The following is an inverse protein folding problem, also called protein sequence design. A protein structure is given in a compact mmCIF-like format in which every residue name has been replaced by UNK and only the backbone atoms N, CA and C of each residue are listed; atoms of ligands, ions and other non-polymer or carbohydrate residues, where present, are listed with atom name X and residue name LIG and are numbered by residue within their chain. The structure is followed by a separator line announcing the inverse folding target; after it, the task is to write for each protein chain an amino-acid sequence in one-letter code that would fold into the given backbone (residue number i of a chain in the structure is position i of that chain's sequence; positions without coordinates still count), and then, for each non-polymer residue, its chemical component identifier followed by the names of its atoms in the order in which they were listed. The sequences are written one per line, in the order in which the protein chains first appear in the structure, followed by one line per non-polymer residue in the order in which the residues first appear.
data_IF_670638392892
#
_entry.id   IF_670638392892
#
_cell.length_a   1.000
_cell.length_b   1.000
_cell.length_c   1.000
_cell.angle_alpha   90.00
_cell.angle_beta   90.00
_cell.angle_gamma   90.00
#
_symmetry.space_group_name_H-M   'P 1'
#
loop_
_entity.id
_entity.type
_entity.pdbx_description
1 polymer ?
#
# COMPACT_ATOMS: atom_id res chain seq x y z
N UNK A 1 18.21 -1.99 5.19
CA UNK A 1 19.87 -3.33 5.73
C UNK A 1 19.34 -4.55 4.86
N UNK A 2 18.13 -5.31 5.49
CA UNK A 2 18.23 -6.76 4.48
C UNK A 2 17.89 -6.68 3.50
N UNK A 3 16.95 -5.70 2.91
CA UNK A 3 16.25 -5.41 1.38
C UNK A 3 17.21 -4.97 0.25
N UNK A 4 18.32 -4.19 1.19
CA UNK A 4 19.04 -3.61 0.29
C UNK A 4 17.88 -1.88 -0.30
N UNK A 5 16.91 -1.91 0.29
CA UNK A 5 16.48 -0.66 -0.22
C UNK A 5 16.97 0.34 0.23
N UNK A 6 17.08 1.50 -0.82
CA UNK A 6 18.20 2.85 -0.28
C UNK A 6 16.99 3.65 0.51
N UNK A 7 17.32 4.00 1.76
CA UNK A 7 16.47 4.50 2.88
C UNK A 7 16.42 6.50 2.13
N UNK A 8 17.16 6.72 1.22
CA UNK A 8 16.93 8.29 0.67
C UNK A 8 15.99 8.36 -0.13
N UNK A 9 15.11 7.10 -0.71
CA UNK A 9 14.06 7.10 -1.31
C UNK A 9 12.92 6.73 -0.40
N UNK A 10 12.92 6.41 0.50
CA UNK A 10 11.85 6.27 1.51
C UNK A 10 11.47 7.51 2.11
N UNK A 11 9.97 7.36 2.21
CA UNK A 11 9.46 8.32 3.13
C UNK A 11 8.05 7.61 3.81
N UNK A 12 7.96 8.25 5.14
CA UNK A 12 6.54 8.07 6.17
C UNK A 12 6.03 9.07 6.20
N UNK A 13 4.85 8.75 6.35
CA UNK A 13 3.56 9.05 6.65
C UNK A 13 3.16 8.96 8.12
N UNK A 14 2.34 10.10 8.92
CA UNK A 14 2.08 10.18 9.74
C UNK A 14 0.58 10.99 10.35
N UNK A 15 -0.20 10.51 11.13
CA UNK A 15 -1.28 10.96 11.05
C UNK A 15 -1.07 12.36 11.45
N UNK A 16 -2.02 13.81 10.92
CA UNK A 16 -1.62 15.17 10.95
C UNK A 16 -2.81 15.28 12.02
N UNK A 17 -3.91 14.29 12.04
CA UNK A 17 -5.03 14.75 13.26
C UNK A 17 -6.13 15.36 12.79
N UNK A 18 -7.00 14.91 13.29
CA UNK A 18 -8.62 14.81 12.54
C UNK A 18 -9.71 15.92 13.55
N UNK A 19 -10.12 16.93 13.82
CA UNK A 19 -10.98 17.98 13.82
C UNK A 19 -12.21 17.29 14.18
N UNK A 20 -13.10 16.87 13.19
CA UNK A 20 -14.11 15.74 13.17
C UNK A 20 -14.15 14.63 14.43
N UNK A 21 -13.48 14.04 14.49
CA UNK A 21 -13.25 12.85 15.37
C UNK A 21 -12.52 13.63 16.99
N UNK A 22 -12.02 14.67 16.95
CA UNK A 22 -11.68 15.15 17.93
C UNK A 22 -10.19 14.75 18.30
N UNK A 23 -9.46 14.58 17.19
CA UNK A 23 -8.36 13.75 17.57
C UNK A 23 -6.61 14.58 17.20
N UNK A 24 -5.85 14.50 17.72
CA UNK A 24 -4.90 15.61 17.91
C UNK A 24 -3.99 14.71 16.55
N UNK A 25 -3.42 14.77 16.20
CA UNK A 25 -1.60 14.51 15.61
C UNK A 25 -0.99 13.62 15.88
N UNK A 26 -0.48 12.40 15.59
CA UNK A 26 0.15 11.13 15.86
C UNK A 26 1.92 11.87 16.27
N UNK A 27 2.43 12.79 16.91
CA UNK A 27 3.18 13.63 17.69
C UNK A 27 4.09 12.37 17.90
N UNK A 28 3.50 11.60 18.17
CA UNK A 28 4.74 9.96 18.72
C UNK A 28 5.33 9.34 17.32
N UNK A 29 4.62 9.17 16.66
CA UNK A 29 5.22 8.39 15.58
C UNK A 29 6.09 9.00 14.94
N UNK A 30 5.92 10.36 14.67
CA UNK A 30 6.76 11.44 13.93
C UNK A 30 8.05 11.26 14.27
N UNK A 31 7.73 11.84 16.03
CA UNK A 31 9.15 12.04 16.52
C UNK A 31 10.32 10.55 16.59
N UNK A 32 9.18 9.07 16.90
CA UNK A 32 10.01 8.12 16.47
C UNK A 32 10.27 7.68 15.29
N UNK A 33 9.78 8.33 14.08
CA UNK A 33 10.48 7.99 12.38
C UNK A 33 11.76 8.96 12.67
N UNK A 34 11.90 10.08 13.16
CA UNK A 34 13.05 10.83 12.79
C UNK A 34 14.01 10.37 14.15
N UNK A 35 13.76 9.88 15.54
CA UNK A 35 14.40 9.47 16.26
C UNK A 35 15.33 7.99 16.15
N UNK A 36 14.31 7.32 15.89
CA UNK A 36 15.10 5.65 15.80
C UNK A 36 15.14 5.31 14.56
N UNK A 37 14.88 5.90 13.52
CA UNK A 37 15.49 4.82 12.14
C UNK A 37 16.23 6.31 11.70
N UNK A 38 16.59 5.63 10.62
CA UNK A 38 17.75 6.14 9.24
C UNK A 38 17.23 7.38 8.33
N UNK A 39 15.99 7.20 8.56
CA UNK A 39 14.92 8.26 7.42
C UNK A 39 15.38 10.10 7.51
N UNK A 40 15.22 10.46 6.27
CA UNK A 40 15.47 11.90 6.34
C UNK A 40 14.33 12.50 7.09
N UNK A 41 14.58 13.42 8.10
CA UNK A 41 13.34 14.10 8.91
C UNK A 41 12.52 14.80 7.79
N UNK A 42 13.20 15.39 6.97
CA UNK A 42 12.27 15.85 5.72
C UNK A 42 11.56 15.09 5.47
N UNK A 43 11.45 13.86 5.27
CA UNK A 43 10.29 12.34 4.56
C UNK A 43 9.29 12.03 5.66
N UNK A 44 9.24 12.51 6.76
CA UNK A 44 8.47 12.13 7.52
C UNK A 44 7.48 13.50 7.25
N UNK A 45 6.37 13.00 6.69
CA UNK A 45 5.28 13.56 6.25
C UNK A 45 3.42 13.76 7.15
N UNK A 46 3.01 14.66 7.30
CA UNK A 46 1.58 14.14 7.95
C UNK A 46 0.14 14.53 7.09
N UNK A 47 -0.58 13.87 6.97
CA UNK A 47 -1.39 13.30 6.11
C UNK A 47 -2.55 13.47 7.21
N UNK A 48 -3.80 13.81 6.73
CA UNK A 48 -5.38 13.87 7.30
C UNK A 48 -5.62 11.98 7.75
N UNK A 49 -6.99 12.26 8.40
CA UNK A 49 -7.62 11.17 7.79
C UNK A 49 -8.21 9.97 7.46
N UNK A 50 -8.20 10.79 5.74
CA UNK A 50 -8.18 10.20 4.81
C UNK A 50 -7.20 8.99 4.11
N UNK A 51 -5.71 9.49 4.65
CA UNK A 51 -4.76 8.80 4.25
C UNK A 51 -4.01 8.19 5.73
N UNK A 52 -3.80 8.64 6.78
CA UNK A 52 -3.04 8.27 7.81
C UNK A 52 -4.33 7.80 8.98
N UNK A 53 -5.66 7.36 8.97
CA UNK A 53 -6.10 6.78 9.61
C UNK A 53 -6.72 5.70 9.34
N UNK A 54 -6.51 4.51 9.65
CA UNK A 54 -7.09 3.26 9.05
C UNK A 54 -8.45 2.48 9.83
N UNK A 55 -9.17 1.94 9.10
CA UNK A 55 -10.96 1.52 9.33
C UNK A 55 -11.06 0.37 8.58
N UNK A 56 -11.41 -0.99 9.58
CA UNK A 56 -11.63 -2.42 8.96
C UNK A 56 -12.89 -2.29 8.13
N UNK A 57 -13.56 -1.48 8.26
CA UNK A 57 -15.04 -0.99 7.62
C UNK A 57 -15.67 0.12 8.24
N UNK A 58 -17.09 0.47 8.39
CA UNK A 58 -18.12 1.13 8.82
C UNK A 58 -18.02 1.30 10.60
N UNK A 59 -17.73 -0.02 10.70
CA UNK A 59 -17.25 -0.40 12.54
C UNK A 59 -16.25 -1.18 12.48
N UNK A 60 -15.79 -1.18 13.73
CA UNK A 60 -15.03 -2.40 14.30
C UNK A 60 -13.32 -1.57 14.44
N UNK A 61 -12.26 -2.14 15.00
CA UNK A 61 -11.07 -1.72 15.20
C UNK A 61 -10.23 -0.86 14.34
N UNK A 62 -9.58 0.74 14.53
CA UNK A 62 -9.54 1.48 13.81
C UNK A 62 -8.08 2.05 14.94
N UNK A 63 -7.76 3.14 13.92
CA UNK A 63 -6.40 3.86 14.66
C UNK A 63 -5.74 4.83 13.36
N UNK A 64 -5.33 5.48 14.04
CA UNK A 64 -3.84 6.42 13.14
C UNK A 64 -3.43 5.33 12.78
N UNK A 65 -2.39 5.56 11.50
CA UNK A 65 -1.64 4.28 11.20
C UNK A 65 -0.54 5.10 10.79
N UNK A 66 0.77 4.81 10.10
CA UNK A 66 1.82 5.55 9.43
C UNK A 66 2.32 4.70 8.11
N UNK A 67 2.60 5.18 7.18
CA UNK A 67 2.41 4.41 5.89
C UNK A 67 3.97 4.67 5.29
N UNK A 68 5.03 3.82 4.64
CA UNK A 68 5.85 3.95 4.42
C UNK A 68 5.67 3.99 2.87
N UNK A 69 6.06 4.72 2.38
CA UNK A 69 6.06 5.24 0.76
C UNK A 69 7.87 4.95 0.13
N UNK A 70 7.72 4.83 -1.51
CA UNK A 70 8.70 4.33 -2.22
C UNK A 70 8.87 5.38 -3.38
N UNK A 71 10.22 6.44 -3.42
CA UNK A 71 10.08 6.81 -4.71
C UNK A 71 10.79 6.54 -5.48
N UNK A 72 10.38 5.94 -6.82
CA UNK A 72 10.80 5.36 -7.90
C UNK A 72 10.90 6.37 -9.12
N UNK A 73 10.50 7.71 -8.83
CA UNK A 73 10.99 8.92 -9.94
C UNK A 73 12.43 8.92 -10.19
N UNK A 74 13.48 8.77 -11.41
CA UNK A 74 14.62 8.78 -11.57
C UNK A 74 15.34 9.98 -10.91
N UNK A 75 14.88 11.27 -10.55
CA UNK A 75 15.98 11.93 -10.01
C UNK A 75 15.58 11.75 -8.73
N UNK A 76 14.63 11.10 -7.75
CA UNK A 76 14.41 11.17 -6.39
C UNK A 76 13.72 12.77 -5.73
N UNK A 77 13.05 13.04 -6.80
CA UNK A 77 12.16 14.36 -6.59
C UNK A 77 10.71 14.07 -6.33
N UNK A 78 10.36 12.46 -5.97
CA UNK A 78 8.80 12.53 -5.57
C UNK A 78 8.47 12.70 -4.64
N UNK A 79 8.68 13.36 -3.53
CA UNK A 79 8.46 13.51 -2.14
C UNK A 79 7.03 14.12 -2.38
N UNK A 80 7.12 15.45 -3.17
CA UNK A 80 5.58 15.59 -3.37
C UNK A 80 4.59 15.07 -3.95
N UNK A 81 4.68 13.78 -4.48
CA UNK A 81 3.98 12.96 -4.96
C UNK A 81 3.25 11.54 -4.14
N UNK A 82 3.92 11.51 -2.39
CA UNK A 82 3.23 10.98 -1.87
C UNK A 82 1.67 11.15 -1.62
N UNK A 83 0.86 9.88 -1.31
CA UNK A 83 -0.27 10.14 -1.50
C UNK A 83 -1.23 11.18 -2.51
N UNK A 84 -0.39 11.57 -3.84
CA UNK A 84 -0.88 12.04 -5.19
C UNK A 84 -1.22 10.93 -5.57
N UNK A 85 -1.49 9.79 -5.88
CA UNK A 85 -2.09 8.86 -6.79
C UNK A 85 -0.76 8.73 -7.52
N UNK A 86 0.31 8.73 -7.60
CA UNK A 86 1.04 8.62 -8.67
C UNK A 86 2.16 7.43 -8.79
N UNK A 87 2.35 6.52 -10.08
CA UNK A 87 2.69 5.45 -9.92
C UNK A 87 4.22 5.06 -10.11
N UNK A 88 4.70 6.23 -9.80
CA UNK A 88 6.26 6.51 -9.08
C UNK A 88 6.37 6.89 -7.90
N UNK A 89 5.80 6.86 -7.15
CA UNK A 89 5.87 7.19 -5.63
C UNK A 89 4.78 6.25 -5.19
N UNK A 90 5.14 5.33 -4.42
CA UNK A 90 3.96 3.79 -3.84
C UNK A 90 3.77 3.46 -2.78
N UNK A 91 2.85 3.53 -2.13
CA UNK A 91 2.75 3.06 -0.26
C UNK A 91 3.13 1.66 -0.68
N UNK A 92 4.13 0.86 0.25
CA UNK A 92 4.48 -0.03 -0.11
C UNK A 92 4.27 -1.08 1.34
N UNK A 93 4.02 -0.29 2.94
CA UNK A 93 3.64 -1.10 3.79
C UNK A 93 2.90 -0.10 4.66
N UNK A 94 1.61 -0.27 4.94
CA UNK A 94 1.18 0.61 6.82
C UNK A 94 1.19 -0.03 7.45
N UNK A 95 1.47 0.74 8.71
CA UNK A 95 1.59 -0.12 10.33
C UNK A 95 0.37 0.67 10.55
N UNK A 96 -0.43 0.37 11.50
CA UNK A 96 -1.63 0.51 11.82
C UNK A 96 -1.85 0.66 13.79
N UNK A 97 -1.79 1.81 14.13
CA UNK A 97 -1.45 1.22 15.43
C UNK A 97 -3.56 1.33 16.13
N UNK A 98 -3.64 0.20 16.63
CA UNK A 98 -5.21 -0.34 16.50
C UNK A 98 -5.46 0.29 18.08
N UNK A 99 -6.34 1.43 18.43
CA UNK A 99 -6.54 2.21 19.78
C UNK A 99 -7.88 2.53 19.98
N UNK A 100 -8.56 2.73 18.71
CA UNK A 100 -10.22 3.09 18.80
C UNK A 100 -11.01 1.86 18.41
N UNK A 101 -12.44 1.71 18.90
CA UNK A 101 -13.12 0.93 17.94
C UNK A 101 -14.21 1.85 17.53
N UNK A 102 -14.55 1.99 16.45
CA UNK A 102 -15.56 2.53 15.67
C UNK A 102 -16.80 1.96 15.94
N UNK A 103 -17.74 2.37 16.88
CA UNK A 103 -19.13 2.08 16.73
C UNK A 103 -20.14 2.43 15.61
N UNK A 104 -21.33 1.49 15.37
CA UNK A 104 -22.08 2.13 14.53
C UNK A 104 -23.09 3.93 14.69
N UNK A 105 -22.82 4.20 15.25
CA UNK A 105 -23.54 5.73 15.64
C UNK A 105 -22.42 6.90 15.22
N UNK A 106 -20.99 6.40 14.62
CA UNK A 106 -19.69 7.11 14.04
C UNK A 106 -18.78 7.65 15.26
N UNK A 107 -18.87 6.91 16.49
CA UNK A 107 -18.09 7.36 17.71
C UNK A 107 -16.27 6.28 17.85
N UNK A 108 -16.19 6.97 18.11
CA UNK A 108 -14.87 6.39 18.48
C UNK A 108 -14.57 5.64 20.54
N UNK A 109 -14.81 4.93 20.32
CA UNK A 109 -13.85 4.06 21.93
C UNK A 109 -12.83 3.90 22.08
N UNK A 110 -12.17 4.02 23.23
CA UNK A 110 -10.72 3.14 23.66
C UNK A 110 -10.93 1.85 23.42
N UNK A 111 -9.75 1.18 22.72
CA UNK A 111 -9.68 -0.39 23.54
C UNK A 111 -8.99 -0.32 24.18
N UNK A 112 -9.06 -1.65 25.37
CA UNK A 112 -8.40 -2.06 26.81
C UNK A 112 -6.98 -1.87 26.54
N UNK A 113 -6.42 -2.46 25.13
CA UNK A 113 -5.12 -2.67 24.77
C UNK A 113 -5.21 -1.99 23.30
N UNK A 114 -3.66 -1.84 23.04
CA UNK A 114 -3.02 -0.82 22.11
C UNK A 114 -2.37 -2.68 21.28
N UNK A 115 -3.52 -2.04 19.84
CA UNK A 115 -2.39 -3.21 19.18
C UNK A 115 -1.49 -2.53 17.61
N UNK A 116 -0.92 -2.98 17.30
CA UNK A 116 0.01 -3.03 16.10
C UNK A 116 -0.53 -4.08 14.86
N UNK A 117 -1.36 -3.56 13.76
CA UNK A 117 -1.41 -4.49 12.80
C UNK A 117 -0.41 -3.50 11.72
N UNK A 118 -0.07 -4.99 10.76
CA UNK A 118 0.75 -4.17 9.28
C UNK A 118 0.65 -4.89 8.08
N UNK A 119 0.24 -4.17 7.11
CA UNK A 119 0.37 -4.56 5.53
C UNK A 119 1.17 -4.09 4.53
N UNK A 120 1.97 -5.39 4.24
CA UNK A 120 2.96 -5.03 3.15
C UNK A 120 2.63 -5.43 2.09
N UNK A 121 2.23 -4.81 0.68
CA UNK A 121 1.79 -5.50 -0.46
C UNK A 121 3.01 -5.65 -1.37
N UNK A 122 2.55 -7.38 -1.29
CA UNK A 122 3.59 -8.23 -1.70
C UNK A 122 4.20 -8.10 -3.18
N UNK A 123 3.15 -7.72 -3.80
CA UNK A 123 3.57 -7.64 -5.30
C UNK A 123 4.30 -6.22 -5.72
N UNK A 124 3.74 -5.12 -4.83
CA UNK A 124 4.59 -4.14 -4.84
C UNK A 124 6.02 -4.12 -3.91
N UNK A 125 6.26 -4.72 -3.25
CA UNK A 125 7.74 -4.94 -2.34
C UNK A 125 8.63 -5.67 -3.97
N UNK A 126 7.89 -6.57 -4.26
CA UNK A 126 8.51 -7.27 -5.20
C UNK A 126 9.00 -6.50 -6.73
N UNK A 127 8.11 -5.73 -7.10
CA UNK A 127 8.20 -5.27 -8.06
C UNK A 127 9.64 -3.85 -7.57
N UNK A 128 9.44 -3.05 -5.99
CA UNK A 128 11.12 -2.55 -5.96
C UNK A 128 12.16 -3.58 -6.06
N UNK A 129 12.07 -4.76 -5.38
CA UNK A 129 13.27 -5.42 -5.40
C UNK A 129 13.94 -5.95 -6.97
N UNK A 130 13.03 -6.05 -7.64
CA UNK A 130 13.41 -6.41 -9.10
C UNK A 130 13.57 -5.38 -10.08
N UNK A 131 13.19 -4.18 -9.55
CA UNK A 131 13.80 -2.56 -10.33
C UNK A 131 12.73 -3.14 -11.32
N UNK A 132 11.54 -3.41 -11.99
CA UNK A 132 10.52 -3.03 -12.96
C UNK A 132 9.49 -1.91 -12.46
N UNK A 133 8.87 -1.75 -13.74
CA UNK A 133 8.22 -0.49 -13.75
C UNK A 133 6.79 -0.72 -13.33
N UNK A 134 6.36 -2.14 -13.41
CA UNK A 134 5.08 -2.63 -12.60
C UNK A 134 5.07 -4.03 -12.23
N UNK A 135 3.50 -4.23 -11.31
CA UNK A 135 3.78 -5.60 -10.81
C UNK A 135 3.42 -6.39 -11.41
N UNK A 136 2.54 -6.42 -12.49
CA UNK A 136 2.27 -7.18 -13.74
C UNK A 136 4.14 -7.71 -14.78
N UNK A 137 5.33 -6.89 -14.39
CA UNK A 137 6.15 -7.06 -14.86
C UNK A 137 7.62 -8.25 -13.78
N UNK A 138 6.68 -8.55 -12.54
CA UNK A 138 7.24 -9.34 -11.82
C UNK A 138 7.37 -10.87 -12.58
N UNK A 139 8.28 -11.46 -11.46
CA UNK A 139 8.15 -13.10 -11.73
C UNK A 139 6.79 -13.69 -11.21
N UNK A 140 6.06 -12.71 -10.02
CA UNK A 140 4.37 -13.09 -9.88
C UNK A 140 3.90 -13.54 -10.83
N UNK A 141 3.76 -12.41 -11.77
CA UNK A 141 3.05 -12.04 -12.91
C UNK A 141 3.02 -12.86 -14.49
N UNK A 142 4.29 -12.71 -15.02
CA UNK A 142 5.16 -13.32 -15.90
C UNK A 142 4.46 -14.36 -16.24
N UNK A 143 4.36 -15.85 -15.50
CA UNK A 143 4.22 -16.76 -15.89
C UNK A 143 2.55 -16.73 -16.56
N UNK A 144 1.82 -15.83 -15.63
CA UNK A 144 0.27 -15.99 -16.50
C UNK A 144 0.33 -15.12 -17.51
N UNK A 145 0.94 -14.03 -17.45
CA UNK A 145 0.95 -13.03 -18.79
C UNK A 145 1.52 -13.92 -20.06
N UNK A 146 2.42 -14.83 -20.08
CA UNK A 146 2.93 -15.43 -20.96
C UNK A 146 2.10 -16.93 -21.40
N UNK A 147 1.51 -17.32 -20.51
CA UNK A 147 0.04 -18.18 -20.50
C UNK A 147 -0.65 -17.73 -21.43
N UNK A 148 -1.44 -16.28 -20.93
CA UNK A 148 -2.44 -16.09 -21.54
C UNK A 148 -2.17 -15.26 -23.16
N UNK A 149 -0.79 -15.06 -23.32
CA UNK A 149 -0.43 -14.87 -24.76
C UNK A 149 0.20 -15.89 -25.62
N UNK A 150 0.19 -17.23 -25.04
CA UNK A 150 0.06 -18.36 -25.69
C UNK A 150 -1.75 -18.64 -26.14
N UNK A 151 -2.14 -19.17 -25.12
CA UNK A 151 -3.78 -18.79 -25.84
C UNK A 151 -3.79 -17.86 -26.50
N UNK A 152 -3.85 -16.57 -26.99
CA UNK A 152 -4.65 -15.23 -27.21
C UNK A 152 -3.68 -15.42 -28.63
N UNK A 153 -2.44 -15.73 -28.94
CA UNK A 153 -1.40 -16.09 -30.21
C UNK A 153 -0.84 -14.62 -30.22
N UNK A 154 -0.92 -13.92 -28.91
CA UNK A 154 -0.08 -12.45 -29.15
C UNK A 154 0.44 -12.39 -27.63
N UNK A 155 1.85 -12.50 -27.63
CA UNK A 155 2.45 -12.15 -26.45
C UNK A 155 2.35 -10.54 -25.90
N UNK A 156 2.58 -10.59 -24.16
CA UNK A 156 2.16 -9.07 -23.60
C UNK A 156 2.89 -8.38 -24.19
N UNK A 157 4.17 -8.30 -24.09
CA UNK A 157 4.94 -7.53 -24.26
C UNK A 157 4.54 -7.15 -26.33
N UNK A 158 4.18 -7.59 -27.28
CA UNK A 158 3.76 -7.07 -28.12
C UNK A 158 2.04 -6.77 -28.67
N UNK A 159 1.90 -6.80 -27.36
CA UNK A 159 0.46 -6.40 -27.37
C UNK A 159 0.36 -4.76 -27.30
N UNK A 160 -0.89 -4.06 -28.11
CA UNK A 160 -1.04 -2.82 -27.90
C UNK A 160 -1.70 -3.01 -26.54
N UNK A 161 -1.90 -1.31 -25.99
CA UNK A 161 -2.03 -0.99 -24.81
C UNK A 161 -3.66 -1.59 -24.47
N UNK A 162 -4.44 -1.23 -24.81
CA UNK A 162 -5.97 -2.02 -24.77
C UNK A 162 -5.75 -3.44 -24.28
N UNK A 163 -5.06 -4.38 -25.10
CA UNK A 163 -4.60 -5.28 -25.17
C UNK A 163 -4.11 -5.54 -23.57
N UNK A 164 -3.55 -5.05 -23.47
CA UNK A 164 -1.96 -4.97 -22.52
C UNK A 164 -2.90 -5.09 -21.10
N UNK A 165 -3.90 -3.93 -21.28
CA UNK A 165 -4.74 -4.02 -19.87
C UNK A 165 -5.51 -5.28 -19.74
N UNK A 166 -6.44 -5.71 -21.25
CA UNK A 166 -6.85 -6.54 -21.20
C UNK A 166 -6.49 -7.70 -20.13
N UNK A 167 -4.93 -8.25 -20.66
CA UNK A 167 -4.12 -9.27 -20.01
C UNK A 167 -4.32 -9.03 -18.70
N UNK A 168 -3.46 -7.67 -18.14
CA UNK A 168 -3.88 -7.69 -16.78
C UNK A 168 -4.91 -7.67 -15.81
N UNK A 169 -5.97 -7.45 -16.26
CA UNK A 169 -7.42 -7.55 -16.33
C UNK A 169 -7.91 -9.26 -15.65
N UNK A 170 -7.31 -9.94 -17.06
CA UNK A 170 -7.06 -11.81 -16.77
C UNK A 170 -6.92 -12.31 -15.99
N UNK A 171 -4.80 -12.00 -15.66
CA UNK A 171 -4.03 -12.13 -14.83
C UNK A 171 -4.55 -11.65 -12.91
N UNK A 172 -5.45 -10.78 -13.37
CA UNK A 172 -5.62 -10.32 -11.54
C UNK A 172 -6.48 -11.08 -11.52
N UNK A 173 -7.89 -11.30 -12.29
CA UNK A 173 -9.74 -12.18 -12.07
C UNK A 173 -9.29 -13.27 -12.09
N UNK A 174 -8.08 -14.50 -12.90
CA UNK A 174 -8.08 -15.54 -12.46
C UNK A 174 -7.03 -15.64 -11.00
N UNK A 175 -5.94 -15.14 -10.54
CA UNK A 175 -5.61 -15.27 -9.10
C UNK A 175 -6.85 -15.16 -8.56
N UNK A 176 -7.87 -14.12 -8.71
CA UNK A 176 -8.79 -13.87 -7.36
C UNK A 176 -9.79 -14.80 -7.63
N UNK A 177 -9.95 -15.69 -9.03
CA UNK A 177 -11.15 -16.56 -9.02
C UNK A 177 -10.48 -17.93 -8.26
N UNK A 178 -9.70 -18.09 -8.28
CA UNK A 178 -9.09 -19.40 -8.23
C UNK A 178 -8.94 -19.69 -6.82
N UNK A 179 -8.54 -18.31 -5.71
CA UNK A 179 -8.29 -18.64 -4.43
C UNK A 179 -9.83 -18.27 -3.88
N UNK A 180 -10.79 -17.63 -4.41
CA UNK A 180 -11.98 -17.74 -3.88
C UNK A 180 -13.09 -19.27 -4.29
N UNK A 181 -13.28 -19.58 -5.31
CA UNK A 181 -13.04 -20.72 -5.72
C UNK A 181 -12.75 -21.94 -4.73
N UNK A 182 -11.33 -21.93 -4.38
CA UNK A 182 -10.50 -22.98 -3.33
C UNK A 182 -10.60 -22.64 -2.22
N UNK A 183 -11.13 -21.57 -1.43
CA UNK A 183 -11.57 -21.08 -0.50
C UNK A 183 -13.11 -21.56 -0.07
N UNK A 184 -14.03 -22.28 -1.29
CA UNK A 184 -15.28 -22.10 -1.30
C UNK A 184 -16.12 -21.66 -1.48
N UNK A 185 -16.10 -20.36 -2.13
CA UNK A 185 -17.08 -19.32 -2.46
C UNK A 185 -17.17 -19.88 -3.70
N UNK A 186 -18.73 -20.08 -3.55
CA UNK A 186 -19.93 -20.54 -5.21
C UNK A 186 -20.12 -19.30 -6.74
N UNK A 187 -19.87 -19.07 -7.62
CA UNK A 187 -20.74 -18.10 -8.42
C UNK A 187 -21.67 -18.52 -8.06
N UNK A 188 -22.69 -17.31 -7.77
CA UNK A 188 -24.44 -17.41 -7.22
C UNK A 188 -25.62 -16.41 -8.38
#
# INVERSE_FOLDING_TARGET
EVWGIPGERLYATVFGGDEEDGLPPDEEAERLWKKVTGINPAHVLRFGKKDNFWEMGETGPCGPCSEIHIDLTPDGSGGKLVNAGSPEVIEIWNLVFIQFNRQSNGKLSLLPAKHVDTGMGFERLVRVLQKVDSNYETDIFKPILERIGEVVGVPFRSANAEQQVAFQVIADHIRMLTFSISDGALPS
#
